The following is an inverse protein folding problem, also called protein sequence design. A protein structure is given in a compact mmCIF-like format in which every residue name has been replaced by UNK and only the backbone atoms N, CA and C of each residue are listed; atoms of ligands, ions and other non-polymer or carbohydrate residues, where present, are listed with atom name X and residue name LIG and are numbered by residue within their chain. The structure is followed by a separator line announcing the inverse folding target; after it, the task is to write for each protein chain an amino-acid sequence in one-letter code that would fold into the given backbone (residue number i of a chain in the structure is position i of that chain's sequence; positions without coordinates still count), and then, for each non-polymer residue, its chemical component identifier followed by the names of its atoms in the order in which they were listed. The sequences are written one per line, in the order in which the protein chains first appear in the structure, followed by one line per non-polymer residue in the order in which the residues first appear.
data_IF_705252731152
#
_entry.id   IF_705252731152
#
_cell.length_a   1.000
_cell.length_b   1.000
_cell.length_c   1.000
_cell.angle_alpha   90.00
_cell.angle_beta   90.00
_cell.angle_gamma   90.00
#
_symmetry.space_group_name_H-M   'P 1'
#
loop_
_entity.id
_entity.type
_entity.pdbx_description
1 polymer ?
#
# COMPACT_ATOMS: atom_id res chain seq x y z
N UNK A 1 -7.86 -5.40 13.11
CA UNK A 1 -6.59 -4.66 12.91
C UNK A 1 -6.36 -2.76 13.09
N UNK A 2 -5.16 -2.72 13.26
CA UNK A 2 -5.30 -1.26 13.59
C UNK A 2 -3.78 -0.19 12.42
N UNK A 3 -4.36 0.51 12.50
CA UNK A 3 -3.18 1.55 11.51
C UNK A 3 -2.64 2.29 12.64
N UNK A 4 -1.14 2.76 12.91
CA UNK A 4 -1.12 3.15 14.07
C UNK A 4 0.69 4.04 13.88
N UNK A 5 1.10 5.37 14.00
CA UNK A 5 2.19 5.86 14.12
C UNK A 5 3.25 5.25 15.37
N UNK A 6 2.75 4.28 16.12
CA UNK A 6 3.73 3.55 16.74
C UNK A 6 4.00 3.99 18.02
N UNK A 7 4.47 5.29 17.65
CA UNK A 7 4.79 6.20 19.06
C UNK A 7 4.14 5.63 20.84
N UNK A 8 3.02 5.45 21.02
CA UNK A 8 2.47 4.82 22.24
C UNK A 8 1.98 3.55 22.02
N UNK A 9 2.53 2.25 21.36
CA UNK A 9 1.77 1.00 21.18
C UNK A 9 2.15 0.22 22.65
N UNK A 10 3.32 1.40 23.37
CA UNK A 10 4.08 0.46 24.75
C UNK A 10 3.22 1.06 25.88
N UNK A 11 1.55 1.36 25.61
CA UNK A 11 1.22 2.11 26.53
C UNK A 11 -0.33 1.26 26.44
N UNK A 12 -0.52 0.31 25.48
CA UNK A 12 -1.58 -0.38 25.21
C UNK A 12 -1.17 -2.16 26.24
N UNK A 13 -1.77 -2.82 26.70
CA UNK A 13 -1.46 -3.59 27.35
C UNK A 13 -1.65 -4.99 26.20
N UNK A 14 -0.46 -6.37 26.93
CA UNK A 14 -0.25 -7.03 25.88
C UNK A 14 -1.67 -7.78 25.58
N UNK A 15 -2.73 -8.10 26.17
CA UNK A 15 -3.73 -8.62 25.78
C UNK A 15 -4.55 -7.83 24.84
N UNK A 16 -4.91 -6.55 24.57
CA UNK A 16 -5.53 -6.04 24.12
C UNK A 16 -4.74 -5.70 22.52
N UNK A 17 -3.26 -5.52 22.49
CA UNK A 17 -2.67 -5.80 21.38
C UNK A 17 -2.68 -6.59 20.99
N UNK A 18 -2.41 -7.99 21.39
CA UNK A 18 -2.42 -9.34 20.89
C UNK A 18 -3.79 -10.01 20.50
N UNK A 19 -5.04 -9.29 20.70
CA UNK A 19 -6.01 -9.52 19.83
C UNK A 19 -6.43 -8.77 19.02
N UNK A 20 -5.14 -7.98 17.98
CA UNK A 20 -5.27 -7.78 16.72
C UNK A 20 -4.53 -8.45 15.68
N UNK A 21 -5.50 -9.11 15.15
CA UNK A 21 -4.67 -9.53 13.51
C UNK A 21 -3.80 -9.26 12.78
N UNK A 22 -3.58 -7.78 12.86
CA UNK A 22 -2.36 -6.74 11.90
C UNK A 22 -2.36 -5.64 13.00
N UNK A 23 -1.19 -5.55 12.82
CA UNK A 23 -0.83 -4.02 13.26
C UNK A 23 -0.02 -3.17 12.40
N UNK A 24 -0.61 -2.19 11.41
CA UNK A 24 0.04 -1.09 10.06
C UNK A 24 0.89 -0.13 11.14
N UNK A 25 1.95 -0.16 11.11
CA UNK A 25 3.08 0.91 11.41
C UNK A 25 3.87 1.78 10.44
N UNK A 26 3.34 2.95 10.87
CA UNK A 26 4.06 4.38 10.08
C UNK A 26 5.34 4.51 10.06
N UNK A 27 6.27 3.81 9.40
CA UNK A 27 7.61 4.03 8.57
C UNK A 27 8.00 3.82 7.57
N UNK A 28 9.01 4.91 7.62
CA UNK A 28 8.73 5.08 5.69
C UNK A 28 10.61 4.71 5.45
N UNK A 29 11.20 4.05 6.24
CA UNK A 29 12.47 3.32 5.92
C UNK A 29 13.33 3.58 7.21
N UNK A 30 14.83 3.46 6.42
CA UNK A 30 16.31 4.03 7.58
C UNK A 30 15.24 5.05 8.58
N UNK A 31 16.49 5.24 9.82
CA UNK A 31 16.15 6.24 10.70
C UNK A 31 16.39 7.42 10.09
N UNK A 32 16.88 7.94 9.46
CA UNK A 32 17.26 9.22 8.51
C UNK A 32 15.90 9.81 7.59
N UNK A 33 15.37 8.70 7.07
CA UNK A 33 13.93 9.25 5.81
C UNK A 33 13.16 8.93 7.12
N UNK A 34 12.95 7.88 8.01
CA UNK A 34 11.68 7.64 8.79
C UNK A 34 11.30 9.65 9.85
N UNK A 35 12.72 9.79 9.99
CA UNK A 35 12.74 11.33 11.02
C UNK A 35 12.38 12.45 10.34
N UNK A 36 13.28 12.53 9.17
CA UNK A 36 12.99 13.66 7.77
C UNK A 36 11.39 13.76 7.86
N UNK A 37 10.60 12.78 7.81
CA UNK A 37 9.09 13.03 7.45
C UNK A 37 8.45 12.78 8.63
N UNK A 38 8.74 11.95 9.63
CA UNK A 38 7.96 12.39 10.53
C UNK A 38 8.03 12.43 11.87
N UNK A 39 9.54 13.25 12.00
CA UNK A 39 10.21 13.85 13.03
C UNK A 39 10.97 12.89 14.03
N UNK A 40 12.49 13.93 14.41
CA UNK A 40 13.56 13.44 14.86
C UNK A 40 12.75 12.45 15.93
N UNK A 41 13.98 10.92 15.60
CA UNK A 41 13.55 9.76 17.27
C UNK A 41 12.22 8.91 16.68
N UNK A 42 11.55 9.71 16.15
CA UNK A 42 10.28 8.63 15.59
C UNK A 42 10.94 7.43 15.48
N UNK A 43 11.61 6.90 14.69
CA UNK A 43 12.00 5.75 14.09
C UNK A 43 12.62 4.49 15.31
N UNK A 44 13.66 5.12 16.15
CA UNK A 44 13.82 4.67 17.19
C UNK A 44 12.81 4.44 17.84
N UNK A 45 11.97 5.26 18.80
CA UNK A 45 11.13 4.69 19.37
C UNK A 45 9.63 3.78 19.00
N UNK A 46 9.63 3.84 17.66
CA UNK A 46 8.88 3.14 17.27
C UNK A 46 9.18 1.50 16.63
N UNK A 47 10.63 0.94 16.73
CA UNK A 47 11.42 -0.04 16.64
C UNK A 47 11.15 -0.19 17.91
N UNK A 48 11.62 0.40 19.34
CA UNK A 48 11.09 -0.18 20.40
C UNK A 48 10.11 -0.57 20.80
N UNK A 49 9.32 -0.07 20.37
CA UNK A 49 7.85 -0.44 20.76
C UNK A 49 7.64 -1.53 19.91
N UNK A 50 8.04 -1.55 18.34
CA UNK A 50 7.81 -3.40 18.30
C UNK A 50 8.39 -4.22 18.59
N UNK A 51 9.87 -4.09 18.84
CA UNK A 51 10.19 -4.94 20.21
C UNK A 51 9.86 -5.13 21.08
N UNK A 52 8.93 -4.26 21.80
CA UNK A 52 8.45 -4.37 22.98
C UNK A 52 6.93 -5.30 22.70
N UNK A 53 6.22 -4.89 21.76
CA UNK A 53 4.91 -5.70 21.85
C UNK A 53 5.39 -7.16 20.56
N UNK A 54 6.73 -7.59 20.43
CA UNK A 54 6.52 -8.64 20.19
C UNK A 54 7.28 -9.34 21.20
N UNK A 55 8.60 -9.29 21.99
CA UNK A 55 8.42 -10.07 23.21
C UNK A 55 7.22 -9.85 24.08
N UNK A 56 6.19 -8.83 23.80
CA UNK A 56 4.91 -9.78 24.73
C UNK A 56 4.02 -10.32 24.06
N UNK A 57 4.40 -10.84 22.99
CA UNK A 57 3.97 -12.22 22.70
C UNK A 57 2.70 -11.75 21.02
N UNK A 58 3.30 -10.74 20.56
CA UNK A 58 2.31 -10.56 19.44
C UNK A 58 2.74 -11.45 17.92
N UNK A 59 1.92 -12.28 18.08
CA UNK A 59 1.83 -12.98 16.93
C UNK A 59 1.18 -12.72 15.31
N UNK A 60 0.39 -11.27 15.43
CA UNK A 60 -0.11 -11.16 14.49
C UNK A 60 0.75 -10.33 13.27
N UNK A 61 0.05 -9.96 12.23
CA UNK A 61 1.22 -9.41 11.36
C UNK A 61 1.35 -8.25 11.53
N UNK A 62 2.45 -7.81 11.37
CA UNK A 62 3.43 -6.49 11.67
C UNK A 62 3.84 -6.01 10.03
N UNK A 63 2.90 -4.94 9.51
CA UNK A 63 3.12 -4.53 8.41
C UNK A 63 3.82 -3.06 8.25
N UNK A 64 5.28 -2.65 7.90
CA UNK A 64 5.75 -1.12 7.57
C UNK A 64 4.69 -0.32 6.39
N UNK A 65 4.14 0.90 6.94
CA UNK A 65 3.43 1.65 5.95
C UNK A 65 4.60 2.49 5.72
N UNK A 66 4.76 2.91 4.50
CA UNK A 66 5.36 3.71 4.17
C UNK A 66 4.64 5.12 3.28
N UNK A 67 4.84 5.55 3.65
CA UNK A 67 4.34 7.00 2.52
C UNK A 67 6.01 7.60 1.29
N UNK A 68 5.78 7.26 0.24
CA UNK A 68 6.70 7.52 -0.65
C UNK A 68 6.43 9.19 -1.68
N UNK A 69 7.75 10.00 -1.29
CA UNK A 69 8.09 11.06 -2.02
C UNK A 69 9.15 11.22 -2.80
N UNK A 70 9.73 12.20 -3.39
CA UNK A 70 10.79 12.14 -3.80
C UNK A 70 12.06 12.46 -3.02
N UNK A 71 12.12 12.00 -1.37
CA UNK A 71 13.53 12.33 -0.84
C UNK A 71 13.82 10.77 -0.73
N UNK A 72 12.88 9.20 -1.18
CA UNK A 72 12.39 8.36 -0.92
C UNK A 72 13.26 7.51 -1.70
N UNK A 73 14.11 6.70 -1.79
CA UNK A 73 15.06 5.52 -2.83
C UNK A 73 14.16 4.50 -2.42
N UNK A 74 12.99 4.24 -3.37
CA UNK A 74 12.02 2.86 -2.82
C UNK A 74 13.02 1.43 -2.79
N UNK A 75 14.01 1.47 -3.18
CA UNK A 75 14.64 0.17 -3.14
C UNK A 75 15.68 -0.14 -1.93
N UNK A 76 16.56 0.95 -1.67
CA UNK A 76 17.44 1.01 -0.63
C UNK A 76 15.92 0.98 0.94
N UNK A 77 15.00 1.63 1.03
CA UNK A 77 14.22 1.94 2.09
C UNK A 77 13.40 1.12 2.18
N UNK A 78 12.71 -0.31 1.63
CA UNK A 78 11.87 -1.07 1.60
C UNK A 78 13.21 -2.55 1.77
N UNK A 79 13.79 -2.34 1.51
CA UNK A 79 15.07 -2.95 1.80
C UNK A 79 15.92 -3.29 2.83
N UNK A 80 15.81 -2.04 3.94
CA UNK A 80 15.91 -1.59 5.12
C UNK A 80 15.36 -2.06 6.06
N UNK A 81 13.55 -1.79 5.63
CA UNK A 81 12.51 -2.30 6.53
C UNK A 81 12.42 -3.85 6.44
N UNK A 82 13.43 -4.74 5.37
CA UNK A 82 12.90 -6.03 5.63
C UNK A 82 14.57 -6.66 6.12
N UNK A 83 15.32 -5.84 6.24
CA UNK A 83 16.58 -6.64 6.31
C UNK A 83 17.51 -5.57 8.02
N UNK A 84 16.98 -4.53 8.01
CA UNK A 84 17.66 -3.74 9.25
C UNK A 84 17.26 -3.59 10.53
N UNK A 85 16.97 -3.13 11.93
CA UNK A 85 17.04 -3.48 12.79
C UNK A 85 15.44 -3.85 13.30
N UNK A 86 14.74 -4.11 12.62
CA UNK A 86 13.52 -4.87 12.37
C UNK A 86 13.04 -5.33 11.52
N UNK A 87 13.23 -6.40 11.20
CA UNK A 87 13.10 -7.35 10.02
C UNK A 87 11.49 -7.46 9.45
N UNK A 88 10.74 -6.63 8.81
CA UNK A 88 9.70 -6.84 8.34
C UNK A 88 9.72 -7.89 7.56
N UNK A 89 8.28 -9.07 7.59
CA UNK A 89 7.80 -9.74 6.67
C UNK A 89 6.75 -9.30 5.60
N UNK A 90 6.29 -8.00 5.91
CA UNK A 90 5.28 -7.31 5.42
C UNK A 90 5.73 -5.61 4.86
N UNK A 91 5.67 -5.45 3.60
CA UNK A 91 5.75 -3.46 3.82
C UNK A 91 5.03 -3.11 2.70
N UNK A 92 4.00 -2.46 2.49
CA UNK A 92 2.84 -1.66 1.94
C UNK A 92 3.76 -0.03 1.64
N UNK A 93 3.49 0.70 0.63
CA UNK A 93 3.53 1.64 0.42
C UNK A 93 2.89 2.61 -0.08
N UNK A 94 2.48 4.02 0.17
CA UNK A 94 1.71 4.89 -0.73
C UNK A 94 2.33 6.06 -1.49
N UNK A 95 2.10 5.91 -2.50
CA UNK A 95 2.93 7.26 -2.99
C UNK A 95 1.61 8.85 -2.82
N UNK A 96 2.23 9.47 -2.14
CA UNK A 96 2.04 10.81 -2.28
C UNK A 96 2.13 11.50 -3.57
N UNK A 97 1.31 11.65 -4.62
CA UNK A 97 0.64 12.18 -5.76
C UNK A 97 -0.68 12.33 -6.09
N UNK A 98 -0.37 13.70 -6.57
CA UNK A 98 -2.34 13.88 -6.67
C UNK A 98 -2.90 14.21 -5.26
N UNK A 99 -2.23 14.47 -4.51
CA UNK A 99 -2.68 14.92 -3.13
C UNK A 99 -3.46 16.22 -2.79
N UNK A 100 -2.52 17.04 -3.70
CA UNK A 100 -2.65 18.84 -3.36
C UNK A 100 -2.40 19.63 -4.55
N UNK A 101 -2.41 20.74 -4.71
CA UNK A 101 -1.76 21.85 -5.74
C UNK A 101 -0.74 22.01 -5.67
N UNK A 102 0.38 20.87 -6.02
CA UNK A 102 1.72 21.11 -5.57
C UNK A 102 2.60 20.16 -6.42
N UNK A 103 1.72 20.11 -7.79
CA UNK A 103 3.13 19.81 -8.77
C UNK A 103 4.13 20.37 -9.35
N UNK A 104 3.54 21.99 -9.39
CA UNK A 104 5.05 22.73 -9.91
C UNK A 104 6.36 22.79 -9.12
N UNK A 105 5.75 22.23 -7.69
CA UNK A 105 6.88 22.64 -6.65
C UNK A 105 8.01 21.37 -6.24
N UNK A 106 7.62 20.39 -7.77
CA UNK A 106 8.02 19.02 -7.24
C UNK A 106 8.76 18.53 -8.53
N UNK A 107 9.88 17.97 -7.73
CA UNK A 107 10.62 17.14 -9.13
C UNK A 107 10.29 15.70 -9.25
N UNK A 108 9.09 15.47 -9.34
CA UNK A 108 8.36 14.18 -9.26
C UNK A 108 8.53 13.65 -11.07
N UNK A 109 8.67 14.45 -12.24
CA UNK A 109 9.42 13.21 -13.30
C UNK A 109 10.29 13.21 -12.73
N UNK A 110 11.40 13.63 -12.33
CA UNK A 110 12.85 13.71 -12.73
C UNK A 110 12.68 11.70 -11.33
N UNK A 111 12.47 12.43 -10.67
CA UNK A 111 12.55 11.05 -9.67
C UNK A 111 11.83 9.87 -9.86
N UNK A 112 10.43 10.24 -10.38
CA UNK A 112 9.88 9.08 -10.86
C UNK A 112 10.55 8.04 -11.66
N UNK A 113 11.02 8.50 -12.89
CA UNK A 113 11.60 8.40 -14.41
C UNK A 113 13.38 7.32 -13.58
N UNK A 114 13.71 8.50 -12.65
CA UNK A 114 15.59 7.90 -12.23
C UNK A 114 15.70 7.17 -10.96
N UNK A 115 14.09 7.52 -9.99
CA UNK A 115 14.90 6.74 -8.98
C UNK A 115 13.47 5.79 -8.90
N UNK A 116 12.49 6.05 -8.88
CA UNK A 116 11.14 5.18 -8.33
C UNK A 116 11.26 4.15 -9.33
N UNK A 117 11.26 4.53 -10.49
CA UNK A 117 10.25 3.10 -11.63
C UNK A 117 11.61 2.04 -11.64
N UNK A 118 12.90 3.02 -12.10
CA UNK A 118 14.04 1.77 -11.39
C UNK A 118 13.90 0.63 -10.46
N UNK A 119 13.97 1.88 -8.83
CA UNK A 119 14.02 0.72 -7.79
C UNK A 119 12.59 0.06 -7.93
N UNK A 120 11.44 0.45 -8.15
CA UNK A 120 10.56 -0.88 -8.58
C UNK A 120 10.75 -2.11 -8.75
N UNK A 121 11.29 -1.63 -10.33
CA UNK A 121 11.86 -2.96 -10.94
C UNK A 121 13.25 -3.86 -10.13
N UNK A 122 14.02 -2.99 -9.79
CA UNK A 122 14.92 -4.17 -8.98
C UNK A 122 14.28 -4.43 -7.73
N UNK A 123 13.27 -4.00 -6.96
CA UNK A 123 12.37 -4.73 -6.18
C UNK A 123 11.70 -5.73 -6.60
N UNK A 124 11.09 -6.01 -7.85
CA UNK A 124 10.69 -6.88 -8.32
C UNK A 124 11.24 -8.10 -8.20
N UNK A 125 12.62 -8.31 -8.99
CA UNK A 125 13.49 -8.98 -9.07
C UNK A 125 14.45 -9.14 -8.08
N UNK A 126 14.77 -8.69 -7.28
CA UNK A 126 14.86 -8.80 -5.74
C UNK A 126 14.01 -9.79 -4.92
N UNK A 127 12.42 -9.17 -5.10
CA UNK A 127 11.21 -10.00 -4.04
C UNK A 127 11.36 -11.99 -4.63
N UNK A 128 11.20 -11.77 -6.19
CA UNK A 128 11.68 -13.27 -6.88
C UNK A 128 13.03 -14.05 -6.97
N UNK A 129 13.99 -13.02 -6.41
CA UNK A 129 15.27 -13.67 -6.43
C UNK A 129 14.98 -13.78 -4.48
N UNK A 130 14.31 -13.51 -3.76
CA UNK A 130 14.39 -14.03 -2.02
C UNK A 130 13.13 -15.42 -2.18
N UNK A 131 12.66 -15.13 -3.41
CA UNK A 131 11.70 -16.37 -3.49
C UNK A 131 12.54 -17.92 -3.54
N UNK A 132 13.53 -17.58 -4.70
CA UNK A 132 14.48 -18.70 -5.38
C UNK A 132 15.27 -19.15 -4.37
N UNK A 133 15.75 -18.06 -3.48
CA UNK A 133 17.26 -18.44 -2.35
C UNK A 133 16.57 -19.14 -1.07
N UNK A 134 15.59 -18.46 -0.58
CA UNK A 134 14.73 -18.98 0.42
C UNK A 134 13.42 -19.80 0.73
N UNK A 135 13.17 -19.84 -0.15
CA UNK A 135 11.33 -20.40 -0.43
C UNK A 135 10.63 -19.65 0.03
N UNK A 136 10.60 -18.44 0.52
CA UNK A 136 9.66 -17.36 1.15
C UNK A 136 9.51 -16.27 0.56
N UNK A 137 7.83 -16.68 0.02
CA UNK A 137 7.01 -14.71 -0.11
C UNK A 137 7.05 -13.62 0.47
N UNK A 138 7.95 -12.62 0.37
CA UNK A 138 7.84 -11.48 1.30
C UNK A 138 6.28 -10.88 0.87
N UNK A 139 5.69 -10.21 1.80
CA UNK A 139 4.56 -9.51 1.80
C UNK A 139 4.60 -8.31 1.45
N UNK A 140 5.07 -8.09 0.60
CA UNK A 140 5.52 -6.49 -0.75
C UNK A 140 4.16 -6.41 -1.32
N UNK A 141 3.28 -5.73 -0.58
CA UNK A 141 2.44 -5.71 -1.61
C UNK A 141 1.69 -5.31 -2.73
N UNK A 142 2.28 -4.38 -3.07
CA UNK A 142 1.98 -3.57 -4.69
C UNK A 142 2.53 -4.89 -5.39
N UNK A 143 3.96 -5.48 -4.78
CA UNK A 143 4.03 -6.41 -5.85
C UNK A 143 2.83 -8.08 -5.85
N UNK A 144 2.99 -8.38 -4.52
CA UNK A 144 2.18 -9.39 -4.10
C UNK A 144 0.74 -9.15 -4.71
N UNK A 145 -0.17 -8.11 -4.69
CA UNK A 145 -1.67 -8.23 -5.38
C UNK A 145 -1.54 -8.59 -6.74
N UNK A 146 -0.58 -7.91 -6.98
CA UNK A 146 -0.44 -7.56 -9.20
C UNK A 146 -0.26 -9.11 -8.96
N UNK A 147 0.54 -9.94 -8.67
CA UNK A 147 0.90 -11.05 -8.90
C UNK A 147 -0.06 -11.76 -8.47
N UNK A 148 -0.57 -12.02 -7.57
CA UNK A 148 -1.51 -12.86 -7.37
C UNK A 148 -2.96 -12.89 -8.25
N UNK A 149 -3.33 -11.75 -8.88
CA UNK A 149 -3.88 -11.11 -9.79
C UNK A 149 -3.65 -11.91 -11.03
N UNK A 150 -2.47 -12.09 -11.66
CA UNK A 150 -1.99 -12.52 -12.83
C UNK A 150 -1.97 -14.18 -12.48
N UNK A 151 -1.60 -14.63 -11.25
CA UNK A 151 -1.65 -15.80 -11.01
C UNK A 151 -2.68 -16.89 -11.15
N UNK A 152 -4.21 -16.22 -10.23
CA UNK A 152 -4.95 -16.63 -10.13
C UNK A 152 -5.74 -16.48 -11.01
N UNK A 153 -5.57 -15.74 -12.55
CA UNK A 153 -6.42 -15.25 -13.57
C UNK A 153 -6.89 -14.41 -13.21
N UNK A 154 -7.35 -13.28 -12.36
CA UNK A 154 -8.41 -12.05 -12.04
C UNK A 154 -8.44 -11.20 -13.05
N UNK A 155 -9.23 -11.08 -14.37
CA UNK A 155 -9.68 -10.60 -15.45
C UNK A 155 -10.05 -9.08 -14.69
N UNK A 156 -10.99 -8.89 -14.01
CA UNK A 156 -11.18 -7.32 -13.47
C UNK A 156 -10.97 -7.10 -11.93
N UNK A 157 -10.55 -6.36 -11.80
CA UNK A 157 -10.58 -5.68 -10.41
C UNK A 157 -11.29 -4.57 -10.30
N UNK A 158 -12.18 -3.76 -9.81
CA UNK A 158 -11.90 -2.59 -9.33
C UNK A 158 -10.87 -1.95 -8.36
N UNK A 159 -11.20 -0.79 -7.76
CA UNK A 159 -10.54 -0.53 -6.84
C UNK A 159 -9.85 -0.98 -5.75
N UNK A 160 -8.65 -1.48 -5.66
CA UNK A 160 -7.72 -2.20 -5.17
C UNK A 160 -7.63 -1.76 -3.76
N UNK A 161 -7.91 -0.94 -2.86
CA UNK A 161 -8.00 -0.23 -1.78
C UNK A 161 -9.65 -0.59 -1.31
N UNK A 162 -10.40 -1.13 -2.15
CA UNK A 162 -11.92 -0.88 -1.51
C UNK A 162 -12.86 0.02 -1.84
N UNK A 163 -12.03 1.38 -1.57
CA UNK A 163 -12.98 2.68 -1.35
C UNK A 163 -14.04 3.01 -2.27
N UNK A 164 -15.16 3.25 -1.46
CA UNK A 164 -16.18 3.43 -2.04
C UNK A 164 -17.26 2.39 -2.93
N UNK A 165 -16.77 1.21 -3.19
CA UNK A 165 -17.68 -0.16 -3.34
C UNK A 165 -17.46 -1.42 -2.16
N UNK A 166 -16.35 -1.43 -1.36
CA UNK A 166 -16.40 -2.64 -0.43
C UNK A 166 -16.09 -2.22 0.46
N UNK A 167 -15.38 -1.54 0.91
CA UNK A 167 -14.23 -0.64 2.15
C UNK A 167 -14.94 1.19 2.10
N UNK A 168 -15.09 1.34 3.42
CA UNK A 168 -16.03 2.74 3.49
C UNK A 168 -15.19 3.17 4.98
N UNK A 169 -15.54 4.71 5.13
CA UNK A 169 -15.00 5.33 6.15
C UNK A 169 -16.16 5.73 7.06
N UNK A 170 -16.20 5.28 8.49
CA UNK A 170 -17.17 6.13 9.24
C UNK A 170 -16.35 7.14 10.26
N UNK A 171 -16.77 8.57 9.88
CA UNK A 171 -16.05 9.81 10.01
C UNK A 171 -16.61 9.90 12.06
N UNK A 172 -16.13 10.60 12.97
CA UNK A 172 -16.19 10.68 14.04
C UNK A 172 -17.62 10.97 14.29
N UNK A 173 -18.30 11.71 13.36
CA UNK A 173 -19.55 12.12 13.82
C UNK A 173 -20.79 11.30 13.25
N UNK A 174 -20.61 9.79 12.80
CA UNK A 174 -21.26 9.03 12.45
C UNK A 174 -21.29 8.91 11.00
N UNK A 175 -20.70 10.13 10.17
CA UNK A 175 -20.87 9.67 8.49
C UNK A 175 -20.36 8.97 8.09
N UNK A 176 -21.05 8.14 6.81
CA UNK A 176 -20.12 7.73 6.02
C UNK A 176 -19.73 7.86 4.53
N UNK A 177 -18.36 7.60 4.35
CA UNK A 177 -17.80 8.13 3.37
C UNK A 177 -17.33 7.12 2.43
N UNK A 178 -16.68 7.52 1.30
CA UNK A 178 -15.96 6.13 0.13
C UNK A 178 -14.70 5.95 0.93
N UNK A 179 -13.80 7.23 1.10
CA UNK A 179 -12.26 7.33 1.07
C UNK A 179 -12.03 8.01 2.22
N UNK A 180 -11.07 7.84 3.31
CA UNK A 180 -10.96 8.40 4.64
C UNK A 180 -10.17 10.11 4.32
N UNK A 181 -9.86 10.03 3.12
CA UNK A 181 -9.56 11.37 2.20
C UNK A 181 -10.36 12.24 2.07
N UNK A 182 -11.30 11.66 1.91
CA UNK A 182 -12.50 12.43 1.40
C UNK A 182 -13.40 13.02 2.45
N UNK A 183 -12.72 13.76 3.43
CA UNK A 183 -13.36 14.04 4.60
C UNK A 183 -13.58 16.00 4.38
N UNK A 184 -14.96 16.03 4.51
CA UNK A 184 -15.48 17.22 4.31
C UNK A 184 -15.78 17.17 2.65
N UNK A 185 -16.23 16.24 2.42
CA UNK A 185 -16.83 16.35 0.29
C UNK A 185 -17.99 15.92 0.39
N UNK A 186 -19.05 16.87 1.61
CA UNK A 186 -20.41 16.26 1.49
C UNK A 186 -21.22 15.91 0.54
N UNK A 187 -20.39 16.43 -0.81
CA UNK A 187 -21.59 15.80 -2.30
C UNK A 187 -21.25 13.81 -2.39
N UNK A 188 -20.29 13.71 -1.98
CA UNK A 188 -19.70 11.87 -1.68
C UNK A 188 -20.24 11.58 -0.08
N UNK A 189 -21.04 12.00 0.54
CA UNK A 189 -21.37 11.50 2.09
C UNK A 189 -22.30 9.75 1.35
N UNK A 190 -22.23 9.05 2.00
CA UNK A 190 -23.15 7.99 1.99
C UNK A 190 -24.16 7.61 2.63
N UNK A 191 -24.27 8.68 3.55
CA UNK A 191 -25.44 8.38 4.75
C UNK A 191 -24.45 8.34 6.11
N UNK A 192 -25.28 8.04 7.21
CA UNK A 192 -24.90 8.28 8.44
C UNK A 192 -25.20 6.46 9.10
N UNK A 193 -24.68 6.68 10.17
CA UNK A 193 -24.60 5.11 10.91
C UNK A 193 -25.99 4.95 11.68
N UNK A 194 -26.44 5.94 12.04
CA UNK A 194 -27.88 5.65 12.80
C UNK A 194 -28.99 5.27 11.58
N UNK A 195 -28.85 5.47 10.26
CA UNK A 195 -30.09 5.69 9.60
C UNK A 195 -30.05 4.72 8.30
N UNK A 196 -29.02 4.31 7.96
CA UNK A 196 -28.55 3.44 6.77
C UNK A 196 -28.32 2.08 7.02
N UNK A 197 -28.95 1.36 6.01
CA UNK A 197 -28.70 -0.19 5.98
C UNK A 197 -26.94 -0.50 5.43
N UNK A 198 -25.66 -0.81 6.30
CA UNK A 198 -24.85 -0.98 5.74
C UNK A 198 -24.31 -1.73 4.11
N UNK A 199 -25.75 -2.53 4.22
CA UNK A 199 -25.83 -3.83 2.92
C UNK A 199 -26.15 -2.86 1.66
N UNK A 200 -26.81 -1.32 1.99
CA UNK A 200 -26.94 -0.79 1.06
C UNK A 200 -26.46 0.45 0.54
N UNK A 201 -25.43 0.80 1.10
CA UNK A 201 -24.14 1.73 0.61
C UNK A 201 -24.28 2.17 -0.75
N UNK A 202 -24.43 3.76 -1.41
CA UNK A 202 -23.88 4.20 -2.56
C UNK A 202 -22.65 3.22 -2.69
N UNK A 203 -22.38 3.03 -4.37
CA UNK A 203 -20.81 2.64 -4.78
C UNK A 203 -20.78 3.77 -5.23
N UNK A 204 -19.31 4.71 -5.24
CA UNK A 204 -18.54 5.04 -6.26
C UNK A 204 -17.43 4.71 -6.82
N UNK A 205 -17.60 4.83 -8.29
CA UNK A 205 -16.56 4.32 -9.16
C UNK A 205 -15.44 5.58 -9.66
N UNK A 206 -14.30 5.23 -9.96
CA UNK A 206 -13.58 5.68 -10.93
C UNK A 206 -14.11 6.04 -12.23
N UNK A 207 -14.10 7.52 -13.02
CA UNK A 207 -14.60 7.37 -13.96
C UNK A 207 -13.87 7.52 -14.97
N UNK A 208 -13.79 8.43 -16.30
CA UNK A 208 -12.60 9.06 -17.81
C UNK A 208 -12.02 9.41 -16.47
N UNK A 209 -10.12 9.05 -16.95
CA UNK A 209 -9.61 8.49 -18.06
C UNK A 209 -9.84 6.62 -17.58
N UNK A 210 -9.67 6.75 -16.20
CA UNK A 210 -9.72 5.03 -16.39
C UNK A 210 -10.51 4.14 -16.55
N UNK A 211 -11.91 4.50 -16.37
CA UNK A 211 -13.14 3.80 -17.25
C UNK A 211 -13.19 3.04 -18.81
N UNK A 212 -11.91 4.19 -19.36
CA UNK A 212 -12.03 3.46 -20.75
C UNK A 212 -9.57 3.23 -20.81
N UNK A 213 -9.56 2.80 -20.02
CA UNK A 213 -8.03 2.90 -19.77
C UNK A 213 -7.68 0.95 -19.92
N UNK A 214 -7.17 0.60 -21.36
CA UNK A 214 -6.33 -0.34 -21.24
C UNK A 214 -5.99 -1.22 -20.19
N UNK A 215 -5.57 -1.29 -19.03
CA UNK A 215 -4.94 -1.67 -17.80
C UNK A 215 -6.19 -1.49 -16.59
N UNK A 216 -7.04 -0.94 -16.95
CA UNK A 216 -7.80 -0.53 -15.90
C UNK A 216 -8.08 -2.01 -14.65
N UNK A 217 -8.48 -3.46 -15.20
CA UNK A 217 -8.10 -4.52 -15.14
C UNK A 217 -7.32 -5.08 -13.71
N UNK A 218 -5.83 -4.18 -14.03
CA UNK A 218 -5.25 -4.92 -13.23
C UNK A 218 -5.20 -3.29 -12.19
N UNK A 219 -5.13 -2.41 -12.59
CA UNK A 219 -4.94 -1.08 -12.15
C UNK A 219 -6.27 -0.66 -10.98
N UNK A 220 -7.56 -1.39 -10.59
CA UNK A 220 -8.88 -0.44 -10.20
C UNK A 220 -8.66 0.69 -10.19
N UNK A 221 -8.16 1.27 -10.79
CA UNK A 221 -8.08 3.05 -11.04
C UNK A 221 -7.44 3.87 -9.86
N UNK A 222 -6.34 3.08 -9.31
CA UNK A 222 -5.30 3.75 -8.34
C UNK A 222 -5.53 4.32 -7.29
N UNK A 223 -6.31 5.61 -7.34
CA UNK A 223 -7.05 6.25 -6.23
C UNK A 223 -8.30 7.06 -6.58
N UNK A 224 -9.18 6.93 -6.24
CA UNK A 224 -10.59 7.58 -6.01
C UNK A 224 -10.34 9.02 -5.60
N UNK A 225 -10.02 9.33 -4.82
CA UNK A 225 -9.31 10.53 -4.50
C UNK A 225 -9.51 11.30 -5.53
N UNK A 226 -7.75 11.15 -5.81
CA UNK A 226 -7.55 11.89 -6.79
C UNK A 226 -7.84 11.43 -8.25
N UNK A 227 -8.81 10.39 -8.77
CA UNK A 227 -10.01 10.56 -10.15
C UNK A 227 -10.38 11.44 -9.71
N UNK A 228 -11.08 11.83 -8.43
CA UNK A 228 -12.59 13.12 -8.44
C UNK A 228 -11.70 14.04 -8.14
N UNK A 229 -10.68 14.02 -7.43
CA UNK A 229 -10.23 15.88 -7.40
C UNK A 229 -9.69 16.68 -8.26
N UNK A 230 -8.84 16.04 -8.99
CA UNK A 230 -7.83 16.04 -10.02
C UNK A 230 -7.26 17.03 -9.89
N UNK A 231 -6.57 17.07 -8.66
CA UNK A 231 -5.64 18.51 -8.22
C UNK A 231 -4.42 18.29 -8.53
N UNK A 232 -3.61 17.81 -9.53
CA UNK A 232 -2.63 17.65 -10.37
C UNK A 232 -3.06 18.15 -12.14
N UNK A 233 -2.09 18.61 -13.16
CA UNK A 233 -2.87 18.52 -14.47
C UNK A 233 -3.28 16.75 -15.12
N UNK A 234 -3.52 16.73 -16.24
CA UNK A 234 -3.68 15.59 -17.10
C UNK A 234 -2.38 15.19 -17.60
N UNK A 235 -1.22 15.81 -17.66
CA UNK A 235 0.15 15.42 -18.18
C UNK A 235 0.68 14.96 -16.69
N UNK A 236 0.16 15.46 -15.59
CA UNK A 236 1.21 15.08 -14.48
C UNK A 236 0.60 14.00 -13.93
N UNK A 237 -0.82 13.24 -14.18
CA UNK A 237 -1.24 12.19 -13.59
C UNK A 237 -0.93 11.27 -14.73
N UNK A 238 -0.80 10.88 -15.68
CA UNK A 238 -0.30 10.38 -16.82
C UNK A 238 1.07 9.85 -16.27
N UNK A 239 2.13 10.64 -15.91
CA UNK A 239 2.88 10.01 -15.15
C UNK A 239 2.82 9.30 -13.96
N UNK A 240 2.33 9.47 -13.51
CA UNK A 240 1.98 8.50 -12.53
C UNK A 240 0.69 7.34 -12.65
N UNK A 241 0.62 7.45 -13.93
CA UNK A 241 -0.16 6.43 -14.30
C UNK A 241 0.93 5.51 -14.85
N UNK A 242 1.84 6.19 -15.82
CA UNK A 242 3.21 5.73 -16.34
C UNK A 242 3.85 4.87 -15.26
N UNK A 243 3.98 5.03 -13.75
CA UNK A 243 4.62 4.54 -12.89
C UNK A 243 3.72 3.18 -12.36
N UNK A 244 2.41 2.94 -12.89
CA UNK A 244 1.81 2.10 -12.39
C UNK A 244 1.95 0.98 -13.86
N UNK A 245 1.51 1.38 -14.75
CA UNK A 245 2.31 0.68 -15.72
C UNK A 245 3.67 0.23 -15.96
N UNK A 246 4.27 0.83 -15.88
CA UNK A 246 5.86 0.20 -15.32
C UNK A 246 6.12 -1.02 -13.85
N UNK A 247 4.92 -0.51 -12.77
CA UNK A 247 5.12 -1.85 -11.79
C UNK A 247 4.26 -3.29 -12.52
N UNK A 248 3.25 -2.90 -13.03
CA UNK A 248 2.37 -3.94 -13.74
C UNK A 248 3.08 -4.77 -15.06
N UNK A 249 4.09 -4.19 -15.13
CA UNK A 249 5.00 -4.39 -16.12
C UNK A 249 6.20 -5.46 -15.60
N UNK A 250 6.81 -4.73 -14.59
CA UNK A 250 7.87 -5.44 -13.95
C UNK A 250 6.95 -6.94 -13.19
N UNK A 251 6.73 -6.56 -12.58
CA UNK A 251 5.68 -8.15 -11.95
C UNK A 251 5.12 -9.13 -13.21
N UNK A 252 4.85 -8.96 -14.39
CA UNK A 252 4.08 -9.93 -15.66
C UNK A 252 5.59 -10.15 -16.18
N UNK A 253 6.54 -9.26 -16.33
CA UNK A 253 7.63 -9.85 -16.27
C UNK A 253 8.63 -11.15 -15.67
N UNK A 254 7.96 -11.03 -14.28
CA UNK A 254 8.56 -11.98 -13.27
C UNK A 254 7.72 -13.58 -13.09
N UNK A 255 6.74 -13.45 -13.60
CA UNK A 255 5.59 -14.15 -13.12
C UNK A 255 5.78 -15.66 -14.20
N UNK A 256 6.63 -15.93 -15.37
CA UNK A 256 7.60 -17.00 -15.39
C UNK A 256 8.68 -17.72 -14.78
N UNK A 257 9.30 -16.42 -13.78
CA UNK A 257 9.84 -17.32 -12.80
C UNK A 257 9.23 -17.57 -12.04
N UNK A 258 8.13 -17.23 -11.15
CA UNK A 258 7.33 -17.46 -10.10
C UNK A 258 6.67 -18.91 -10.57
N UNK A 259 6.37 -19.03 -11.50
CA UNK A 259 5.64 -20.38 -11.97
C UNK A 259 6.58 -21.34 -11.70
N UNK A 260 8.06 -21.06 -12.72
CA UNK A 260 9.08 -22.34 -12.15
C UNK A 260 9.07 -22.47 -10.76
N UNK A 261 9.57 -21.71 -9.87
CA UNK A 261 9.54 -21.90 -8.42
C UNK A 261 8.47 -22.59 -7.89
N UNK A 262 6.92 -22.06 -8.38
CA UNK A 262 5.74 -23.36 -7.70
C UNK A 262 6.12 -24.36 -8.78
N UNK A 263 6.87 -25.12 -9.65
CA UNK A 263 6.71 -25.98 -10.27
C UNK A 263 7.55 -27.12 -9.88
N UNK A 264 8.69 -26.25 -9.40
CA UNK A 264 9.75 -26.61 -8.36
C UNK A 264 9.11 -27.17 -6.99
N UNK A 265 7.89 -26.64 -6.69
CA UNK A 265 7.80 -26.94 -5.13
C UNK A 265 8.70 -25.64 -4.45
N UNK A 266 8.97 -25.24 -4.58
CA UNK A 266 10.15 -24.16 -3.94
C UNK A 266 8.98 -23.02 -2.99
N UNK A 267 8.04 -22.59 -3.10
CA UNK A 267 6.87 -22.19 -3.03
C UNK A 267 5.30 -22.66 -3.43
N UNK A 268 4.30 -22.10 -3.32
CA UNK A 268 3.09 -22.41 -3.41
C UNK A 268 2.22 -21.43 -3.97
N UNK A 269 1.00 -21.27 -4.57
CA UNK A 269 0.28 -20.59 -4.82
C UNK A 269 -0.51 -19.43 -3.79
N UNK A 270 -0.65 -20.49 -2.74
CA UNK A 270 -1.44 -20.53 -1.31
C UNK A 270 -0.40 -19.01 -0.82
N UNK A 271 0.96 -19.08 -1.20
CA UNK A 271 2.22 -17.97 -0.49
C UNK A 271 1.75 -16.74 -1.58
N UNK A 272 0.74 -16.86 -2.11
CA UNK A 272 0.31 -14.98 -2.92
C UNK A 272 -0.77 -14.99 -2.23
N UNK A 273 -1.75 -15.39 -1.44
CA UNK A 273 -2.94 -14.72 -0.71
C UNK A 273 -2.06 -14.26 0.48
N UNK A 274 -3.56 -13.25 0.72
CA UNK A 274 -3.37 -12.28 1.29
C UNK A 274 -4.56 -11.56 2.04
N UNK A 275 -5.18 -10.80 2.96
CA UNK A 275 -5.96 -10.45 3.49
C UNK A 275 -6.37 -9.22 2.56
N UNK A 276 -7.40 -9.15 1.54
CA UNK A 276 -8.22 -8.39 0.76
C UNK A 276 -8.18 -7.26 1.62
N UNK A 277 -8.20 -5.64 1.04
CA UNK A 277 -8.74 -4.51 1.90
C UNK A 277 -8.30 -4.09 3.21
N UNK A 278 -7.42 -4.84 3.90
CA UNK A 278 -6.72 -4.50 5.06
C UNK A 278 -6.00 -2.65 5.04
N UNK A 279 -6.19 -1.88 3.98
CA UNK A 279 -5.63 -1.00 4.21
C UNK A 279 -4.18 -0.61 3.64
N UNK A 280 -3.55 -2.03 2.92
CA UNK A 280 -2.57 -1.68 2.33
C UNK A 280 -3.10 -1.19 0.18
N UNK A 281 -1.96 -0.56 0.37
CA UNK A 281 -1.66 -0.30 -1.17
C UNK A 281 -1.43 -1.53 -2.19
N UNK A 282 -2.23 -1.44 -2.85
CA UNK A 282 -1.44 -2.71 -3.71
C UNK A 282 -0.95 -2.02 -4.97
N UNK A 283 -1.54 -0.60 -5.30
CA UNK A 283 -1.43 0.35 -6.42
C UNK A 283 -0.93 1.51 -6.32
N UNK A 284 0.02 1.68 -5.81
CA UNK A 284 0.72 3.01 -5.33
C UNK A 284 0.77 3.96 -6.33
#
# INVERSE_FOLDING_TARGET
MIQTNGLLLNRLEAEYVNRFHTVLVSLDGDEALTDYYRGKGTYRKVVDNLKLIKRNGFEGELIARMTVMEQTDIYRQVRWLLEGDFPFSSVHWQLNAGFWNDFSRRDFRRWSTNCYVPGVRKLADFWVSNMDRKGVVLKLYPLLGIAHSVLFGEKNSLLRCGAGWINYAVQTDGHIIPCPTMWGMKDYYLGHVCDIDPLKLGKVYVGKPCSECDILGVCGGRCLYSAITKRWGPEAYSMVCDTVKDLAKAISEQVPRIWKLIDKGKISLSDFEYTRYNGCEIIP
#
